data_IF_051586739551
#
_entry.id   IF_051586739551
#
_cell.length_a   1.000
_cell.length_b   1.000
_cell.length_c   1.000
_cell.angle_alpha   90.00
_cell.angle_beta   90.00
_cell.angle_gamma   90.00
#
_symmetry.space_group_name_H-M   'P 1'
#
loop_
_entity.id
_entity.type
_entity.pdbx_description
1 polymer ?
#
# COMPACT_ATOMS: atom_id res chain seq x y z
N UNK A 1 11.84 1.60 6.77
CA UNK A 1 10.65 2.19 5.40
C UNK A 1 11.31 3.29 4.78
N UNK A 2 12.76 3.01 3.08
CA UNK A 2 12.56 4.50 2.99
C UNK A 2 11.85 4.61 1.80
N UNK A 3 11.06 5.55 2.16
CA UNK A 3 10.03 6.50 0.74
C UNK A 3 11.17 7.00 -0.12
N UNK A 4 10.73 6.85 -1.12
CA UNK A 4 11.61 7.36 -2.47
C UNK A 4 10.85 8.47 -2.96
N UNK A 5 10.90 9.50 -2.98
CA UNK A 5 9.95 10.70 -3.22
C UNK A 5 11.07 11.34 -4.57
N UNK A 6 10.56 10.76 -5.74
CA UNK A 6 11.61 11.11 -6.98
C UNK A 6 11.53 12.85 -7.40
N UNK A 7 10.28 13.20 -7.04
CA UNK A 7 9.74 14.79 -7.90
C UNK A 7 9.94 15.37 -6.81
N UNK A 8 10.45 14.90 -5.30
CA UNK A 8 10.58 16.27 -4.43
C UNK A 8 12.13 16.41 -3.70
N UNK A 9 12.96 15.96 -4.98
CA UNK A 9 14.52 15.79 -4.07
C UNK A 9 15.17 16.98 -3.25
N UNK A 10 14.50 18.39 -3.57
CA UNK A 10 14.49 19.60 -2.58
C UNK A 10 13.76 19.51 -1.44
N UNK A 11 12.54 19.38 -1.60
CA UNK A 11 11.53 19.40 -0.39
C UNK A 11 12.55 18.15 0.49
N UNK A 12 12.72 16.64 -0.01
CA UNK A 12 13.18 15.74 0.99
C UNK A 12 14.58 16.12 1.51
N UNK A 13 15.42 16.88 0.66
CA UNK A 13 16.55 17.39 1.26
C UNK A 13 16.69 17.97 2.28
N UNK A 14 15.45 19.51 2.52
CA UNK A 14 14.94 20.44 2.75
C UNK A 14 14.75 19.28 4.64
N UNK A 15 13.95 18.54 4.08
CA UNK A 15 13.30 17.86 5.40
C UNK A 15 14.28 16.65 6.45
N UNK A 16 15.16 16.00 5.31
CA UNK A 16 15.85 16.00 5.97
C UNK A 16 17.24 16.64 7.05
N UNK A 17 17.40 17.96 6.42
CA UNK A 17 18.34 18.74 7.12
C UNK A 17 17.62 19.52 8.30
N UNK A 18 16.38 19.76 8.21
CA UNK A 18 15.42 19.97 9.73
C UNK A 18 15.02 18.69 10.83
N UNK A 19 15.26 17.04 10.29
CA UNK A 19 15.05 16.21 11.04
C UNK A 19 16.68 16.44 11.68
N UNK A 20 17.56 15.97 11.01
CA UNK A 20 19.11 16.16 11.72
C UNK A 20 19.58 17.24 12.50
N UNK A 21 19.20 18.76 11.95
CA UNK A 21 19.10 20.11 13.08
C UNK A 21 18.01 19.79 14.22
N UNK A 22 17.37 18.38 14.70
CA UNK A 22 16.77 18.42 16.16
C UNK A 22 15.37 19.35 15.32
N UNK A 23 15.22 19.75 14.77
CA UNK A 23 13.88 21.20 13.94
C UNK A 23 12.81 19.99 14.34
N UNK A 24 12.39 18.77 14.35
CA UNK A 24 11.84 17.94 14.14
C UNK A 24 12.26 16.38 15.00
N UNK A 25 11.36 16.16 15.79
CA UNK A 25 11.82 15.05 16.71
C UNK A 25 11.05 13.66 16.13
N UNK A 26 9.71 14.13 15.42
CA UNK A 26 9.05 13.16 14.73
C UNK A 26 9.00 13.37 13.76
N UNK A 27 8.42 12.73 12.74
CA UNK A 27 7.15 13.13 11.16
C UNK A 27 6.29 13.60 12.00
N UNK A 28 5.98 14.66 11.82
CA UNK A 28 4.42 15.36 12.32
C UNK A 28 4.21 16.08 10.93
N UNK A 29 2.82 15.52 10.58
CA UNK A 29 2.55 16.27 9.46
C UNK A 29 2.03 17.75 8.75
N UNK A 30 1.23 18.16 10.63
CA UNK A 30 1.44 19.86 10.66
C UNK A 30 2.80 20.49 10.33
N UNK A 31 3.56 20.11 11.11
CA UNK A 31 5.02 20.82 11.15
C UNK A 31 5.83 20.61 9.50
N UNK A 32 5.48 19.38 9.09
CA UNK A 32 6.05 19.08 7.09
C UNK A 32 5.53 20.22 7.01
N UNK A 33 4.04 20.28 6.89
CA UNK A 33 3.25 22.03 6.16
C UNK A 33 3.70 23.01 6.30
N UNK A 34 4.46 23.42 7.90
CA UNK A 34 4.81 24.62 8.16
C UNK A 34 6.70 24.78 7.75
N UNK A 35 7.15 23.67 7.05
CA UNK A 35 8.82 23.74 6.95
C UNK A 35 8.47 24.51 5.41
N UNK A 36 7.48 24.93 4.76
CA UNK A 36 7.87 25.40 3.42
C UNK A 36 8.01 24.65 2.17
N UNK A 37 7.45 23.41 2.45
CA UNK A 37 6.99 22.84 1.24
C UNK A 37 5.39 23.48 0.71
N UNK A 38 5.87 23.13 -0.72
CA UNK A 38 4.14 23.55 -1.27
C UNK A 38 3.29 22.66 -0.94
N UNK A 39 2.14 23.62 -0.47
CA UNK A 39 0.68 23.09 -0.22
C UNK A 39 0.21 21.33 -0.53
N UNK A 40 0.29 21.30 -1.89
CA UNK A 40 0.22 20.11 -2.60
C UNK A 40 1.20 18.94 -2.08
N UNK A 41 2.37 19.64 -1.79
CA UNK A 41 3.09 18.68 -1.42
C UNK A 41 2.84 18.21 -0.11
N UNK A 42 2.73 19.15 0.82
CA UNK A 42 2.39 18.96 2.07
C UNK A 42 1.75 17.99 2.35
N UNK A 43 0.29 18.03 1.77
CA UNK A 43 -0.90 17.39 1.74
C UNK A 43 -0.48 16.04 1.44
N UNK A 44 0.18 15.71 -0.12
CA UNK A 44 0.68 14.12 -0.58
C UNK A 44 1.27 13.77 0.36
N UNK A 45 2.44 14.58 0.76
CA UNK A 45 3.31 13.66 2.08
C UNK A 45 2.75 13.47 3.50
N UNK A 46 1.72 14.24 4.09
CA UNK A 46 0.93 14.00 5.08
C UNK A 46 0.16 12.60 4.71
N UNK A 47 -0.92 12.91 3.69
CA UNK A 47 -1.62 10.92 3.58
C UNK A 47 -0.59 10.03 3.24
N UNK A 48 0.83 9.88 3.05
CA UNK A 48 1.28 9.11 2.67
C UNK A 48 2.31 8.73 3.90
N UNK A 49 2.41 9.67 4.86
CA UNK A 49 3.05 9.41 5.71
C UNK A 49 2.34 8.67 7.18
N UNK A 50 1.30 8.73 6.98
CA UNK A 50 -0.49 8.43 7.41
C UNK A 50 -0.50 7.11 6.84
N UNK A 51 -0.75 6.84 5.28
CA UNK A 51 -1.00 5.73 4.87
C UNK A 51 0.34 4.30 5.66
N UNK A 52 1.47 4.97 5.54
CA UNK A 52 2.65 4.20 6.08
C UNK A 52 2.63 4.12 7.83
N UNK A 53 2.00 4.68 8.53
CA UNK A 53 2.10 4.88 9.52
C UNK A 53 0.48 3.92 10.58
N UNK A 54 -0.48 3.55 9.49
CA UNK A 54 -1.54 2.74 9.47
C UNK A 54 -1.22 1.75 9.02
N UNK A 55 -0.56 0.96 7.68
CA UNK A 55 0.05 -0.12 7.75
C UNK A 55 1.14 -1.02 8.37
N UNK A 56 2.43 -0.19 9.07
CA UNK A 56 2.94 -0.01 9.81
C UNK A 56 2.41 -0.82 11.48
N UNK A 57 1.11 -0.57 11.64
CA UNK A 57 0.78 -0.65 12.86
C UNK A 57 0.18 -2.09 12.60
N UNK A 58 0.08 -2.51 11.79
CA UNK A 58 -0.56 -3.88 11.16
C UNK A 58 0.58 -5.13 11.63
N UNK A 59 0.27 -5.81 12.15
CA UNK A 59 1.69 -7.11 12.09
C UNK A 59 1.65 -8.31 11.55
N UNK A 60 0.48 -7.74 10.21
CA UNK A 60 0.93 -9.01 8.87
C UNK A 60 1.44 -8.10 8.20
N UNK A 61 1.05 -6.75 8.20
CA UNK A 61 2.26 -6.14 7.46
C UNK A 61 3.85 -5.84 7.70
N UNK A 62 4.33 -6.19 8.74
CA UNK A 62 5.35 -5.92 9.39
C UNK A 62 6.14 -7.03 9.37
N UNK A 63 5.29 -8.46 9.69
CA UNK A 63 6.33 -9.63 9.74
C UNK A 63 5.62 -10.73 9.07
N UNK A 64 4.87 -10.89 8.17
CA UNK A 64 3.75 -11.75 7.22
C UNK A 64 4.46 -11.96 6.07
N UNK A 65 4.21 -12.93 5.57
CA UNK A 65 4.55 -13.74 4.75
C UNK A 65 4.05 -12.75 3.49
N UNK A 66 4.77 -12.55 2.09
CA UNK A 66 4.25 -11.76 1.08
C UNK A 66 3.96 -12.45 -0.01
N UNK A 67 2.90 -12.73 -0.83
CA UNK A 67 2.67 -13.08 -1.80
C UNK A 67 2.18 -12.51 -3.25
N UNK A 68 2.72 -12.34 -4.19
CA UNK A 68 2.54 -11.66 -5.61
C UNK A 68 1.14 -12.21 -6.20
N UNK A 69 0.33 -11.31 -6.48
CA UNK A 69 -0.63 -11.24 -7.27
C UNK A 69 -0.88 -10.81 -8.65
N UNK A 70 -0.07 -10.34 -8.66
CA UNK A 70 0.39 -9.76 -10.29
C UNK A 70 0.35 -10.48 -11.31
N UNK A 71 1.09 -11.64 -10.93
CA UNK A 71 1.34 -12.56 -12.19
C UNK A 71 -0.14 -13.06 -12.70
N UNK A 72 -0.57 -13.79 -11.50
CA UNK A 72 -1.68 -14.26 -11.70
C UNK A 72 -2.97 -13.50 -12.03
N UNK A 73 -3.18 -12.25 -12.01
CA UNK A 73 -4.23 -11.05 -12.31
C UNK A 73 -3.67 -10.32 -13.75
N UNK A 74 -2.88 -10.90 -14.56
CA UNK A 74 -2.63 -10.16 -15.98
C UNK A 74 -3.53 -10.02 -16.40
N UNK A 75 -4.88 -10.95 -16.84
CA UNK A 75 -5.65 -10.38 -17.58
C UNK A 75 -7.07 -10.48 -16.84
N UNK A 76 -6.99 -9.89 -15.42
CA UNK A 76 -8.34 -9.97 -15.05
C UNK A 76 -8.86 -8.68 -15.63
N UNK A 77 -10.03 -8.64 -15.18
CA UNK A 77 -10.92 -7.05 -15.52
C UNK A 77 -10.47 -5.94 -14.47
N UNK A 78 -10.12 -4.91 -15.22
CA UNK A 78 -9.73 -3.64 -14.54
C UNK A 78 -8.30 -4.09 -13.86
N UNK A 79 -7.56 -4.43 -13.92
CA UNK A 79 -6.00 -5.03 -13.52
C UNK A 79 -5.15 -4.55 -14.75
N UNK A 80 -4.12 -3.86 -14.52
CA UNK A 80 -3.37 -2.97 -15.58
C UNK A 80 -1.64 -3.45 -14.47
N UNK A 81 -1.29 -4.26 -15.45
CA UNK A 81 0.31 -4.48 -14.56
C UNK A 81 1.11 -4.03 -14.79
N UNK A 82 0.99 -2.42 -15.54
CA UNK A 82 1.74 -1.52 -15.71
C UNK A 82 1.55 -0.06 -14.79
N UNK A 83 0.39 -0.56 -14.14
CA UNK A 83 -0.24 0.86 -13.07
C UNK A 83 -1.19 0.41 -11.39
N UNK A 84 -0.85 -0.98 -11.82
CA UNK A 84 -1.31 -1.97 -10.32
C UNK A 84 -0.74 -2.64 -10.16
N UNK A 85 -0.31 -2.96 -8.64
CA UNK A 85 0.15 -3.94 -7.91
C UNK A 85 -0.44 -4.24 -6.93
N UNK A 86 -1.23 -5.77 -6.63
CA UNK A 86 -1.45 -6.53 -5.65
C UNK A 86 -0.68 -7.34 -5.44
N UNK A 87 -1.03 -7.89 -3.95
CA UNK A 87 0.27 -8.67 -2.89
C UNK A 87 -1.15 -9.00 -1.74
N UNK A 88 -0.75 -10.48 -1.46
CA UNK A 88 -0.96 -10.65 -0.28
C UNK A 88 0.22 -10.77 1.12
N UNK A 89 -0.78 -10.21 2.37
CA UNK A 89 0.24 -10.45 3.70
C UNK A 89 -0.75 -11.42 4.35
N UNK A 90 -0.13 -12.46 4.99
CA UNK A 90 -0.46 -13.57 5.71
C UNK A 90 0.40 -13.19 7.04
N UNK A 91 0.30 -13.04 8.59
CA UNK A 91 0.52 -13.54 9.72
C UNK A 91 -0.77 -14.08 10.90
N UNK A 92 -0.03 -15.27 11.70
CA UNK A 92 -1.14 -15.93 12.31
C UNK A 92 -2.59 -15.39 12.11
N UNK A 93 -2.98 -16.18 11.05
CA UNK A 93 -4.33 -16.09 10.39
C UNK A 93 -4.94 -15.29 10.10
N UNK A 94 -4.36 -13.94 10.20
CA UNK A 94 -4.82 -12.34 9.80
C UNK A 94 -4.11 -12.28 8.36
N UNK A 95 -5.10 -12.73 7.23
CA UNK A 95 -4.75 -11.98 5.53
C UNK A 95 -5.10 -10.82 5.45
N UNK A 96 -4.10 -10.18 4.63
CA UNK A 96 -4.44 -9.04 3.85
C UNK A 96 -4.40 -8.97 2.83
N UNK A 97 -5.23 -8.42 1.63
CA UNK A 97 -5.26 -8.03 0.62
C UNK A 97 -4.64 -6.45 0.47
N UNK A 98 -3.72 -6.39 -0.54
CA UNK A 98 -3.38 -4.96 -0.65
C UNK A 98 -3.08 -4.52 -2.02
N UNK A 99 -3.53 -3.88 -2.48
CA UNK A 99 -3.67 -3.55 -4.39
C UNK A 99 -3.36 -1.31 -4.06
N UNK A 100 -2.79 -1.58 -4.96
CA UNK A 100 -2.13 -0.10 -5.38
C UNK A 100 -2.48 0.11 -7.14
N UNK A 101 -2.76 1.84 -6.97
CA UNK A 101 -2.55 2.24 -7.92
C UNK A 101 -1.95 3.23 -8.59
N UNK A 102 -1.02 2.94 -9.36
CA UNK A 102 -0.34 4.21 -10.07
C UNK A 102 -0.92 5.22 -11.22
N UNK A 103 -2.17 4.77 -11.28
CA UNK A 103 -2.66 5.74 -12.33
C UNK A 103 -3.65 6.89 -12.00
N UNK A 104 -3.77 7.98 -12.58
CA UNK A 104 -4.75 9.46 -12.45
C UNK A 104 -6.11 9.26 -12.31
N UNK A 105 -6.45 7.91 -12.51
CA UNK A 105 -8.00 7.51 -12.53
C UNK A 105 -8.38 6.19 -11.47
N UNK A 106 -9.33 6.60 -10.84
CA UNK A 106 -10.00 5.26 -10.59
C UNK A 106 -9.85 3.84 -11.22
N UNK A 107 -9.57 3.10 -10.30
CA UNK A 107 -9.07 1.53 -10.22
C UNK A 107 -10.36 0.87 -10.02
N UNK A 108 -11.00 -0.09 -10.75
CA UNK A 108 -12.16 -1.37 -10.40
C UNK A 108 -11.09 -2.51 -10.45
N UNK A 109 -10.31 -3.41 -9.69
CA UNK A 109 -9.88 -4.21 -10.53
C UNK A 109 -10.57 -5.20 -9.54
N UNK A 110 -10.90 -6.59 -10.33
CA UNK A 110 -11.22 -7.75 -9.97
C UNK A 110 -10.24 -8.77 -9.99
N UNK A 111 -10.00 -8.94 -9.10
CA UNK A 111 -8.69 -10.41 -8.13
C UNK A 111 -9.21 -11.30 -7.98
N UNK A 112 -8.40 -12.62 -8.55
CA UNK A 112 -8.45 -14.21 -8.09
C UNK A 112 -7.31 -14.06 -7.05
N UNK A 113 -7.38 -15.02 -6.23
CA UNK A 113 -5.71 -15.65 -5.30
C UNK A 113 -6.14 -16.87 -5.91
N UNK A 114 -4.78 -17.66 -6.37
CA UNK A 114 -4.70 -18.75 -6.88
C UNK A 114 -4.77 -19.45 -6.01
N UNK A 115 -5.03 -21.32 -5.87
CA UNK A 115 -4.66 -22.39 -4.99
C UNK A 115 -3.57 -22.51 -4.31
N UNK A 116 -2.41 -22.14 -5.31
CA UNK A 116 -1.20 -22.36 -4.64
C UNK A 116 -0.93 -20.99 -3.71
N UNK A 117 -1.40 -20.14 -3.55
CA UNK A 117 -1.61 -19.15 -2.60
C UNK A 117 -2.13 -19.86 -0.89
N UNK A 118 -3.10 -20.16 -1.26
CA UNK A 118 -4.27 -20.89 0.01
C UNK A 118 -2.82 -21.66 0.81
N UNK A 119 -2.37 -22.86 -0.74
CA UNK A 119 -0.97 -23.75 0.20
C UNK A 119 -0.59 -23.07 0.65
N UNK A 120 0.29 -22.18 0.00
CA UNK A 120 1.81 -21.84 0.51
C UNK A 120 1.35 -20.86 1.47
N UNK A 121 0.51 -20.15 1.75
CA UNK A 121 0.36 -19.09 2.89
C UNK A 121 -0.43 -19.57 4.27
N UNK A 122 -0.96 -20.75 3.85
CA UNK A 122 -1.87 -21.80 4.94
C UNK A 122 -3.55 -21.31 5.29
N UNK A 123 -3.85 -20.16 3.90
CA UNK A 123 -4.67 -19.81 4.34
C UNK A 123 -6.11 -20.79 4.60
N UNK A 124 -6.88 -20.25 5.63
CA UNK A 124 -7.92 -20.96 5.61
C UNK A 124 -9.41 -20.77 4.62
N UNK A 125 -9.55 -22.41 3.65
CA UNK A 125 -10.49 -21.97 2.44
C UNK A 125 -12.01 -21.82 3.41
N UNK A 126 -12.78 -21.09 3.14
CA UNK A 126 -13.94 -20.82 3.49
C UNK A 126 -15.13 -20.22 2.21
N UNK A 127 -16.43 -20.60 2.54
CA UNK A 127 -17.58 -20.14 1.53
C UNK A 127 -17.50 -18.64 0.57
N UNK A 128 -16.62 -17.71 2.03
CA UNK A 128 -16.46 -16.32 1.21
C UNK A 128 -15.10 -15.93 0.97
N UNK A 129 -13.83 -17.02 1.34
CA UNK A 129 -12.42 -16.91 0.78
C UNK A 129 -11.76 -18.47 0.31
N UNK A 130 -12.49 -18.74 -1.29
CA UNK A 130 -11.69 -20.06 -1.79
C UNK A 130 -11.11 -19.79 -2.80
N UNK A 131 -10.32 -20.78 -3.52
CA UNK A 131 -9.42 -20.14 -4.45
C UNK A 131 -10.67 -20.14 -5.84
N UNK A 132 -10.14 -19.43 -6.65
CA UNK A 132 -11.08 -18.78 -8.25
C UNK A 132 -11.51 -17.55 -7.56
N UNK A 133 -12.66 -17.45 -6.06
CA UNK A 133 -13.26 -16.67 -6.32
C UNK A 133 -12.55 -15.19 -6.69
N UNK A 134 -13.87 -14.22 -6.72
CA UNK A 134 -13.11 -13.21 -7.75
C UNK A 134 -13.43 -11.88 -6.23
N UNK A 135 -12.87 -11.07 -5.69
CA UNK A 135 -12.57 -10.14 -5.21
C UNK A 135 -11.92 -8.58 -6.23
N UNK A 136 -13.35 -8.27 -5.53
CA UNK A 136 -13.73 -6.62 -6.12
C UNK A 136 -13.08 -5.83 -5.33
N UNK A 137 -12.30 -5.12 -5.67
CA UNK A 137 -11.47 -3.61 -5.29
C UNK A 137 -11.23 -2.61 -5.63
N UNK A 138 -11.60 -1.43 -5.12
CA UNK A 138 -11.33 0.08 -5.70
C UNK A 138 -10.65 0.70 -5.17
N UNK A 139 -9.37 1.25 -5.81
CA UNK A 139 -8.61 1.95 -5.72
C UNK A 139 -8.21 3.00 -6.03
N UNK A 140 -8.60 4.12 -5.31
CA UNK A 140 -8.75 5.90 -5.56
C UNK A 140 -7.02 6.12 -6.69
N UNK A 141 -6.89 7.01 -7.08
CA UNK A 141 -5.80 7.36 -8.39
C UNK A 141 -4.51 7.71 -7.03
N UNK A 142 -3.36 6.95 -7.51
CA UNK A 142 -2.39 7.63 -7.31
C UNK A 142 -2.20 7.18 -5.43
N UNK A 143 -2.91 6.12 -5.43
CA UNK A 143 -3.23 5.19 -3.62
C UNK A 143 -3.05 4.25 -3.86
N UNK A 144 -3.24 3.68 -2.48
CA UNK A 144 -3.60 1.83 -1.95
C UNK A 144 -4.70 1.65 -1.14
N UNK A 145 -5.06 0.54 -1.42
CA UNK A 145 -5.99 -0.08 0.05
C UNK A 145 -5.61 -0.92 0.46
N UNK A 146 -6.07 -1.65 2.07
CA UNK A 146 -5.79 -2.63 2.42
C UNK A 146 -6.82 -3.63 3.01
N UNK A 147 -7.08 -4.49 3.05
CA UNK A 147 -8.38 -4.96 2.98
C UNK A 147 -8.07 -6.49 3.69
N UNK A 148 -8.91 -6.48 4.65
CA UNK A 148 -8.85 -7.96 5.85
C UNK A 148 -9.47 -8.92 4.88
N UNK A 149 -9.01 -10.18 4.73
CA UNK A 149 -9.48 -11.14 4.23
C UNK A 149 -10.09 -12.01 5.31
N UNK A 150 -9.44 -12.19 6.07
CA UNK A 150 -9.55 -12.58 7.46
C UNK A 150 -8.72 -12.07 8.87
#
# INVERSE_FOLDING_TARGET
>A
TTIFDWWSVASVRRLRKMISSGAYKTLDAGKIAMAGLERGEAELFCRFAEAIRTAAADEAVRKGSTYDLCYCNMSSDGFDKNRHFAFLRDYEEHTLLIATNFSQYEAKMKLVIPEHAFDWMGIPVTEDLHPGKTIEVTVPPMDGVIVSLI
#
